data_IF_130411134966
#
_entry.id   IF_130411134966
#
_cell.length_a   1.000
_cell.length_b   1.000
_cell.length_c   1.000
_cell.angle_alpha   90.00
_cell.angle_beta   90.00
_cell.angle_gamma   90.00
#
_symmetry.space_group_name_H-M   'P 1'
#
loop_
_entity.id
_entity.type
_entity.pdbx_description
1 polymer ?
#
# COMPACT_ATOMS: atom_id res chain seq x y z
N UNK A 1 -8.69 -17.89 -20.81
CA UNK A 1 -8.13 -17.07 -19.95
C UNK A 1 -7.03 -15.95 -20.71
N UNK A 2 -7.37 -14.92 -20.52
CA UNK A 2 -6.72 -13.66 -20.92
C UNK A 2 -5.30 -13.93 -20.31
N UNK A 3 -4.10 -13.91 -20.43
CA UNK A 3 -2.95 -14.11 -19.81
C UNK A 3 -2.19 -12.49 -19.98
N UNK A 4 -2.51 -11.96 -18.26
CA UNK A 4 -1.98 -11.24 -17.88
C UNK A 4 -0.30 -11.02 -18.62
N UNK A 5 0.34 -9.95 -19.11
CA UNK A 5 1.42 -10.01 -19.41
C UNK A 5 1.61 -8.57 -19.37
N UNK A 6 3.28 -8.90 -18.60
CA UNK A 6 4.28 -8.28 -18.15
C UNK A 6 4.14 -7.22 -19.10
N UNK A 7 4.12 -5.75 -18.49
CA UNK A 7 4.71 -4.66 -19.63
C UNK A 7 5.39 -3.45 -18.95
N UNK A 8 5.72 -2.80 -19.57
CA UNK A 8 6.73 -1.31 -18.74
C UNK A 8 6.20 -0.60 -17.77
N UNK A 9 6.51 -0.04 -16.57
CA UNK A 9 6.11 0.21 -15.75
C UNK A 9 5.63 -0.64 -14.59
N UNK A 10 5.44 -2.46 -15.03
CA UNK A 10 4.46 -3.05 -14.00
C UNK A 10 5.43 -3.19 -12.74
N UNK A 11 4.94 -3.08 -11.78
CA UNK A 11 5.27 -3.18 -10.39
C UNK A 11 5.35 -5.18 -10.53
N UNK A 12 6.35 -6.02 -10.41
CA UNK A 12 6.35 -6.96 -10.11
C UNK A 12 7.22 -7.52 -8.93
N UNK A 13 6.41 -8.72 -8.69
CA UNK A 13 7.41 -9.42 -7.11
C UNK A 13 8.36 -10.52 -7.61
N UNK A 14 9.39 -10.48 -7.84
CA UNK A 14 10.55 -10.91 -8.39
C UNK A 14 11.00 -12.25 -7.25
N UNK A 15 10.57 -13.30 -7.20
CA UNK A 15 11.45 -14.80 -6.30
C UNK A 15 12.39 -15.18 -6.58
N UNK A 16 13.59 -15.32 -5.60
CA UNK A 16 14.59 -16.30 -6.02
C UNK A 16 14.05 -17.48 -4.75
N UNK A 17 13.74 -16.64 -3.79
CA UNK A 17 13.62 -18.44 -2.82
C UNK A 17 12.84 -17.62 -1.84
N UNK A 18 12.26 -18.40 -0.94
CA UNK A 18 11.87 -17.93 0.72
C UNK A 18 12.09 -16.65 1.38
N UNK A 19 13.52 -16.47 1.11
CA UNK A 19 14.06 -15.35 1.72
C UNK A 19 14.44 -14.07 0.83
N UNK A 20 14.48 -14.48 -0.38
CA UNK A 20 14.67 -13.58 -1.61
C UNK A 20 14.29 -13.12 -1.97
N UNK A 21 13.29 -12.26 -1.98
CA UNK A 21 12.15 -11.38 -2.84
C UNK A 21 12.07 -9.99 -2.83
N UNK A 22 11.69 -9.89 -3.94
CA UNK A 22 11.69 -8.18 -4.30
C UNK A 22 10.59 -7.62 -5.17
N UNK A 23 10.23 -6.72 -4.40
CA UNK A 23 9.36 -5.57 -5.92
C UNK A 23 9.82 -4.68 -6.45
N UNK A 24 9.90 -4.90 -7.92
CA UNK A 24 10.51 -4.10 -8.95
C UNK A 24 9.63 -3.60 -9.85
N UNK A 25 10.01 -2.25 -10.43
CA UNK A 25 9.49 -1.54 -11.15
C UNK A 25 9.91 -2.14 -12.62
N UNK A 26 9.09 -2.36 -14.02
CA UNK A 26 10.10 -3.00 -15.14
C UNK A 26 9.62 -1.79 -15.96
N UNK A 27 11.66 -1.87 -15.89
CA UNK A 27 12.18 -0.81 -17.10
C UNK A 27 12.68 -0.94 -18.47
N UNK A 28 11.79 -0.32 -19.56
CA UNK A 28 12.97 -1.22 -20.52
C UNK A 28 14.38 -0.75 -20.59
N UNK A 29 14.78 -1.72 -21.69
CA UNK A 29 16.66 -1.32 -21.58
C UNK A 29 17.10 -1.41 -19.92
N UNK A 30 16.42 -1.85 -19.15
CA UNK A 30 16.92 -1.63 -17.51
C UNK A 30 17.27 -2.73 -16.98
N UNK A 31 17.91 -3.08 -16.09
CA UNK A 31 18.03 -4.50 -15.20
C UNK A 31 18.24 -4.56 -14.03
N UNK A 32 18.01 -5.50 -13.05
CA UNK A 32 17.92 -5.67 -11.72
C UNK A 32 19.24 -6.78 -11.30
N UNK A 33 20.01 -6.00 -11.14
CA UNK A 33 20.97 -6.85 -9.88
C UNK A 33 21.10 -7.57 -8.89
N UNK A 34 21.49 -8.43 -8.55
CA UNK A 34 21.58 -9.61 -7.03
C UNK A 34 22.86 -10.27 -7.33
N UNK A 35 23.47 -10.56 -6.02
CA UNK A 35 24.56 -11.57 -5.48
C UNK A 35 24.47 -12.95 -6.24
N UNK A 36 23.29 -12.96 -7.06
CA UNK A 36 22.80 -14.27 -7.50
C UNK A 36 23.10 -14.12 -9.38
N UNK A 37 23.23 -12.48 -9.79
CA UNK A 37 23.38 -12.09 -11.45
C UNK A 37 22.18 -11.18 -11.70
N UNK A 38 22.44 -11.30 -12.50
CA UNK A 38 21.41 -9.53 -13.50
C UNK A 38 20.25 -10.22 -14.22
N UNK A 39 19.06 -9.79 -13.97
CA UNK A 39 18.19 -9.80 -14.85
C UNK A 39 17.66 -9.00 -15.94
N UNK A 40 17.80 -8.66 -17.11
CA UNK A 40 17.29 -7.99 -17.83
C UNK A 40 16.00 -7.57 -17.83
N UNK A 41 15.16 -6.09 -18.19
CA UNK A 41 13.96 -6.43 -17.83
C UNK A 41 13.17 -6.68 -19.04
N UNK A 42 13.95 -6.26 -20.08
CA UNK A 42 13.62 -6.87 -21.94
C UNK A 42 13.47 -8.20 -21.98
N UNK A 43 13.86 -9.02 -20.91
CA UNK A 43 13.66 -10.57 -20.80
C UNK A 43 12.33 -10.77 -19.63
N UNK A 44 11.37 -10.05 -19.69
CA UNK A 44 10.17 -10.02 -18.74
C UNK A 44 9.43 -9.81 -19.38
N UNK A 45 9.24 -8.11 -20.54
CA UNK A 45 8.31 -7.76 -20.96
C UNK A 45 7.76 -8.75 -22.09
N UNK A 46 6.47 -8.87 -22.24
CA UNK A 46 6.07 -9.38 -22.85
C UNK A 46 5.66 -11.05 -22.55
N UNK A 47 6.44 -11.06 -21.57
CA UNK A 47 6.07 -12.83 -21.24
C UNK A 47 4.77 -12.52 -20.01
N UNK A 48 4.13 -13.69 -19.45
CA UNK A 48 2.91 -13.59 -18.82
C UNK A 48 3.36 -13.76 -17.11
N UNK A 49 2.86 -13.14 -16.68
CA UNK A 49 2.81 -13.25 -14.94
C UNK A 49 3.21 -14.97 -14.81
N UNK A 50 3.37 -15.29 -13.95
CA UNK A 50 3.83 -17.14 -13.20
C UNK A 50 5.16 -16.98 -14.03
N UNK A 51 5.58 -16.26 -15.13
CA UNK A 51 6.94 -16.47 -15.77
C UNK A 51 8.09 -17.45 -15.16
N UNK A 52 8.93 -17.74 -15.42
CA UNK A 52 10.26 -18.32 -14.96
C UNK A 52 11.44 -17.83 -15.65
N UNK A 53 12.42 -17.08 -15.10
CA UNK A 53 13.66 -16.71 -15.81
C UNK A 53 14.81 -16.85 -15.12
N UNK A 54 15.82 -16.92 -15.79
CA UNK A 54 17.36 -16.86 -15.50
C UNK A 54 18.02 -16.15 -15.53
N UNK A 55 18.92 -15.89 -14.20
CA UNK A 55 19.78 -14.46 -14.38
C UNK A 55 21.04 -15.07 -15.33
N UNK A 56 21.32 -13.83 -15.32
CA UNK A 56 22.71 -14.03 -16.19
C UNK A 56 23.98 -13.56 -15.35
N UNK A 57 25.15 -14.12 -15.46
CA UNK A 57 25.84 -14.25 -16.78
C UNK A 57 25.01 -16.06 -16.80
N UNK A 58 24.68 -16.87 -18.42
CA UNK A 58 23.97 -17.83 -18.54
C UNK A 58 25.29 -19.07 -18.79
N UNK A 59 26.57 -18.58 -18.17
CA UNK A 59 27.72 -19.65 -18.80
C UNK A 59 27.60 -20.46 -17.49
N UNK A 60 26.99 -20.17 -16.42
CA UNK A 60 26.94 -20.80 -14.71
C UNK A 60 25.51 -21.14 -14.61
N UNK A 61 24.46 -21.80 -15.37
CA UNK A 61 23.14 -22.19 -15.46
C UNK A 61 22.35 -20.89 -15.33
N UNK A 62 23.05 -19.55 -14.10
CA UNK A 62 21.85 -18.47 -14.25
C UNK A 62 21.32 -19.65 -12.85
N UNK A 63 20.58 -18.33 -12.54
CA UNK A 63 19.82 -18.59 -11.02
C UNK A 63 18.20 -18.43 -11.23
N UNK A 64 17.54 -19.93 -11.33
CA UNK A 64 16.11 -19.50 -11.34
C UNK A 64 14.86 -18.52 -10.39
N UNK A 65 14.30 -17.40 -10.91
CA UNK A 65 13.79 -16.38 -10.83
C UNK A 65 12.18 -16.64 -11.20
N UNK A 66 11.45 -16.58 -10.54
CA UNK A 66 9.94 -16.42 -10.37
C UNK A 66 9.69 -14.84 -10.49
N UNK A 67 8.11 -14.77 -11.56
CA UNK A 67 7.85 -13.24 -11.62
C UNK A 67 6.91 -13.78 -10.90
N UNK A 68 5.68 -12.72 -10.19
CA UNK A 68 4.58 -12.88 -9.70
C UNK A 68 3.65 -11.48 -9.91
N UNK A 69 2.77 -11.33 -9.86
CA UNK A 69 1.71 -9.64 -10.12
C UNK A 69 2.04 -9.49 -8.20
N UNK A 70 2.32 -8.36 -7.69
CA UNK A 70 2.15 -8.66 -6.10
C UNK A 70 1.02 -8.85 -5.56
N UNK A 71 0.70 -8.97 -4.44
CA UNK A 71 -0.59 -9.45 -3.54
C UNK A 71 -0.49 -7.98 -2.94
N UNK A 72 -1.64 -7.67 -2.42
CA UNK A 72 -1.19 -6.20 -1.27
C UNK A 72 -0.52 -6.04 -0.24
N UNK A 73 -0.57 -7.59 0.23
CA UNK A 73 0.74 -7.81 1.62
C UNK A 73 2.46 -7.89 0.86
N UNK A 74 2.46 -8.31 -0.54
CA UNK A 74 3.33 -8.33 -1.02
C UNK A 74 3.96 -7.34 -0.96
N UNK A 75 3.12 -5.95 -1.27
CA UNK A 75 3.61 -4.24 -1.04
C UNK A 75 3.55 -3.97 0.12
N UNK A 76 2.93 -4.51 0.90
CA UNK A 76 3.24 -3.45 2.45
C UNK A 76 4.99 -4.23 2.88
N UNK A 77 4.90 -5.97 2.88
CA UNK A 77 6.23 -6.63 3.26
C UNK A 77 7.30 -5.50 3.17
N UNK A 78 7.41 -5.68 1.44
CA UNK A 78 8.57 -5.37 0.38
C UNK A 78 9.01 -3.63 -0.16
N UNK A 79 7.61 -2.60 -0.24
CA UNK A 79 7.97 -1.37 -0.09
C UNK A 79 9.02 -0.76 0.61
N UNK A 80 9.91 0.29 -0.18
CA UNK A 80 10.20 0.82 0.56
C UNK A 80 10.17 2.02 1.69
N UNK A 81 9.98 1.84 2.89
CA UNK A 81 9.51 2.34 4.01
C UNK A 81 10.46 2.88 5.10
N UNK A 82 10.25 4.00 5.68
CA UNK A 82 11.41 4.48 6.88
C UNK A 82 10.30 4.64 8.01
N UNK A 83 9.25 4.64 8.41
CA UNK A 83 8.12 4.41 9.64
C UNK A 83 7.96 2.76 10.03
N UNK A 84 7.38 3.09 11.15
CA UNK A 84 6.65 1.69 11.37
C UNK A 84 5.34 1.29 10.55
N UNK A 85 5.05 0.39 10.19
CA UNK A 85 3.63 0.21 9.26
C UNK A 85 3.00 -1.06 10.25
N UNK A 86 1.96 -0.70 9.45
CA UNK A 86 0.57 -1.73 9.86
C UNK A 86 1.20 -3.16 9.07
N UNK A 87 1.42 -4.11 9.35
CA UNK A 87 1.30 -5.32 8.78
C UNK A 87 0.08 -5.85 8.09
N UNK A 88 0.29 -7.03 7.28
CA UNK A 88 -0.69 -7.48 6.37
C UNK A 88 -2.26 -8.40 7.51
N UNK A 89 -1.31 -8.74 8.79
CA UNK A 89 -2.18 -9.08 9.72
C UNK A 89 -3.16 -8.11 10.02
N UNK A 90 -2.95 -7.22 10.95
CA UNK A 90 -3.50 -6.47 11.33
C UNK A 90 -4.90 -5.68 10.50
N UNK A 91 -3.93 -5.05 9.38
CA UNK A 91 -4.78 -4.65 7.93
C UNK A 91 -6.15 -5.36 7.97
N UNK A 92 -6.07 -6.92 7.95
CA UNK A 92 -6.70 -7.67 7.30
C UNK A 92 -7.79 -7.55 8.69
N UNK A 93 -7.86 -7.32 10.22
CA UNK A 93 -8.70 -7.22 10.78
C UNK A 93 -9.18 -5.80 10.86
N UNK A 94 -8.13 -4.60 10.55
CA UNK A 94 -9.42 -3.61 10.23
C UNK A 94 -10.07 -3.36 8.80
N UNK A 95 -9.56 -4.10 8.20
CA UNK A 95 -10.80 -4.16 6.63
C UNK A 95 -12.22 -4.99 7.39
N UNK A 96 -11.75 -6.28 7.62
CA UNK A 96 -13.08 -7.13 8.37
C UNK A 96 -13.79 -5.90 9.12
N UNK A 97 -13.66 -5.58 10.26
CA UNK A 97 -14.05 -4.86 11.55
C UNK A 97 -14.93 -3.48 10.96
N UNK A 98 -14.39 -2.64 10.05
CA UNK A 98 -14.55 -1.78 9.47
C UNK A 98 -15.35 -1.69 7.60
N UNK A 99 -15.65 -3.17 7.51
CA UNK A 99 -16.47 -2.96 6.06
C UNK A 99 -15.92 -2.18 5.50
N UNK A 100 -14.82 -2.20 5.45
CA UNK A 100 -14.47 -1.28 3.89
C UNK A 100 -14.23 -2.36 2.61
N UNK A 101 -14.84 -2.04 1.38
CA UNK A 101 -15.05 -2.55 0.84
C UNK A 101 -14.84 -1.43 -0.95
N UNK A 102 -15.13 -2.39 -1.40
CA UNK A 102 -15.30 -1.89 -3.35
C UNK A 102 -16.57 -1.03 -2.93
N UNK A 103 -16.04 0.69 -3.38
CA UNK A 103 -16.81 1.71 -3.18
C UNK A 103 -16.95 2.55 -2.36
N UNK A 104 -15.99 2.33 -1.23
CA UNK A 104 -15.95 2.74 0.14
C UNK A 104 -15.56 4.09 0.13
N UNK A 105 -15.57 5.31 0.57
CA UNK A 105 -15.45 6.40 0.75
C UNK A 105 -14.62 6.18 2.46
N UNK A 106 -12.90 6.48 2.44
CA UNK A 106 -12.45 6.37 3.49
C UNK A 106 -11.41 8.00 3.98
N UNK A 107 -11.69 7.80 5.19
CA UNK A 107 -10.42 8.99 5.35
C UNK A 107 -9.01 8.19 6.56
N UNK A 108 -7.96 8.43 6.02
CA UNK A 108 -6.76 8.02 6.77
C UNK A 108 -5.93 9.30 7.57
N UNK A 109 -5.76 8.82 8.44
CA UNK A 109 -4.82 10.00 9.18
C UNK A 109 -3.45 8.84 9.36
N UNK A 110 -2.53 9.71 9.82
CA UNK A 110 -1.05 8.81 9.90
C UNK A 110 -0.52 8.07 8.59
N UNK A 111 -0.63 8.55 7.35
CA UNK A 111 -0.12 7.97 6.28
C UNK A 111 0.96 7.08 6.30
N UNK A 112 2.27 7.91 6.80
CA UNK A 112 3.23 6.95 7.39
C UNK A 112 3.72 7.11 5.68
N UNK A 113 4.52 5.59 5.62
CA UNK A 113 5.50 5.23 4.15
C UNK A 113 4.09 4.94 3.21
N UNK A 114 2.86 4.96 3.55
CA UNK A 114 1.53 4.62 2.71
C UNK A 114 1.32 2.81 2.71
N UNK A 115 1.94 1.84 3.52
CA UNK A 115 1.36 0.55 3.84
C UNK A 115 0.09 0.72 3.81
N UNK A 116 -0.46 0.72 4.86
CA UNK A 116 -1.83 0.58 5.09
C UNK A 116 -2.79 1.32 4.02
N UNK A 117 -2.47 2.78 3.70
CA UNK A 117 -2.81 3.15 2.64
C UNK A 117 -3.04 2.45 1.44
N UNK A 118 -1.91 1.79 0.98
CA UNK A 118 -2.03 0.87 -0.47
C UNK A 118 -2.98 -0.60 -0.61
N UNK A 119 -2.97 -1.37 0.86
CA UNK A 119 -3.88 -2.78 1.14
C UNK A 119 -5.32 -1.48 1.12
N UNK A 120 -5.82 -0.42 1.65
CA UNK A 120 -7.21 0.07 1.35
C UNK A 120 -7.53 0.26 0.15
N UNK A 121 -6.62 1.28 -0.46
CA UNK A 121 -6.60 1.25 -1.70
C UNK A 121 -7.20 0.45 -2.71
N UNK A 122 -6.73 -0.40 -2.64
CA UNK A 122 -6.50 -1.96 -3.48
C UNK A 122 -8.16 -2.22 -2.63
N UNK A 123 -8.85 -2.22 -1.78
CA UNK A 123 -9.72 -2.89 -2.01
C UNK A 123 -11.24 -2.00 -2.29
N UNK A 124 -10.92 -0.78 -2.19
CA UNK A 124 -12.08 0.64 -2.46
C UNK A 124 -12.28 0.73 -3.53
N UNK A 125 -11.60 -0.78 -4.66
CA UNK A 125 -11.63 -0.29 -6.10
C UNK A 125 -13.11 -0.93 -6.46
N UNK A 126 -13.95 -0.91 -7.53
CA UNK A 126 -13.08 0.47 -8.76
C UNK A 126 -13.52 1.49 -8.65
N UNK A 127 -14.59 2.11 -7.42
CA UNK A 127 -15.44 3.25 -6.92
C UNK A 127 -15.55 4.11 -6.01
N UNK A 128 -14.89 3.27 -5.18
CA UNK A 128 -14.22 4.06 -4.06
C UNK A 128 -12.91 4.68 -3.54
N UNK A 129 -12.64 5.57 -2.66
CA UNK A 129 -11.33 6.66 -2.92
C UNK A 129 -11.21 6.39 -1.40
N UNK A 130 -9.81 6.55 -0.81
CA UNK A 130 -9.03 6.87 0.20
C UNK A 130 -8.64 8.10 -0.07
N UNK A 131 -8.86 8.86 1.38
CA UNK A 131 -8.29 10.53 1.92
C UNK A 131 -7.29 10.27 2.75
N UNK A 132 -6.06 10.09 2.28
CA UNK A 132 -5.03 10.09 3.43
C UNK A 132 -4.17 11.11 3.73
N UNK A 133 -3.86 11.85 4.83
CA UNK A 133 -3.64 12.81 5.70
C UNK A 133 -2.55 12.40 6.73
N UNK A 134 -1.18 13.18 6.53
CA UNK A 134 -0.16 13.26 7.46
C UNK A 134 0.61 14.41 7.46
N UNK A 135 0.74 14.72 8.46
CA UNK A 135 1.24 16.75 9.19
C UNK A 135 2.87 16.25 8.92
N UNK A 136 3.62 15.27 8.10
CA UNK A 136 5.37 15.26 7.53
C UNK A 136 5.20 15.20 6.23
N UNK A 137 5.73 15.69 5.59
CA UNK A 137 6.26 16.21 3.70
C UNK A 137 7.13 15.54 3.66
N UNK A 138 7.84 14.37 4.61
CA UNK A 138 8.67 13.60 4.44
C UNK A 138 7.91 12.11 4.51
N UNK A 139 6.94 11.47 4.62
CA UNK A 139 5.74 10.98 5.09
C UNK A 139 5.19 10.80 3.81
N UNK A 140 3.87 11.77 3.66
CA UNK A 140 4.00 12.40 2.14
C UNK A 140 4.52 12.22 0.92
N UNK A 141 5.63 12.72 1.07
CA UNK A 141 6.62 12.68 -1.13
C UNK A 141 6.89 10.79 -0.37
N UNK A 142 6.86 10.00 0.67
CA UNK A 142 6.90 8.99 0.60
C UNK A 142 5.90 7.70 0.26
N UNK A 143 4.80 7.97 0.79
CA UNK A 143 2.93 7.27 0.19
C UNK A 143 3.01 7.61 -0.94
N UNK A 144 3.13 9.15 -1.39
CA UNK A 144 2.72 9.62 -2.83
C UNK A 144 3.61 8.11 -3.81
N UNK A 145 4.98 8.30 -3.95
CA UNK A 145 5.91 7.02 -4.42
C UNK A 145 5.22 6.08 -4.19
N UNK A 146 4.97 5.40 -3.32
CA UNK A 146 4.66 4.40 -3.02
C UNK A 146 2.88 3.87 -3.84
N UNK A 147 2.26 4.74 -3.70
CA UNK A 147 0.68 4.62 -4.23
C UNK A 147 0.76 4.50 -6.02
N UNK A 148 1.62 5.29 -6.76
CA UNK A 148 2.17 5.58 -7.48
C UNK A 148 2.99 4.01 -8.24
N UNK A 149 3.54 3.58 -7.44
CA UNK A 149 4.17 2.58 -8.07
C UNK A 149 2.96 1.08 -7.77
N UNK A 150 2.17 1.51 -7.15
CA UNK A 150 1.03 0.70 -6.86
C UNK A 150 -0.06 0.56 -7.77
N UNK A 151 0.14 1.53 -8.41
CA UNK A 151 -0.79 1.83 -9.38
C UNK A 151 -1.91 2.31 -8.74
N UNK A 152 -1.98 3.61 -7.58
CA UNK A 152 -3.34 3.76 -6.86
C UNK A 152 -3.74 4.87 -7.15
N UNK A 153 -2.58 5.76 -7.21
CA UNK A 153 -3.18 6.89 -7.95
C UNK A 153 -4.33 7.38 -8.09
N UNK A 154 -5.47 6.57 -8.97
CA UNK A 154 -6.63 7.22 -9.26
C UNK A 154 -7.66 6.79 -7.81
N UNK A 155 -7.66 5.87 -6.73
CA UNK A 155 -8.06 5.25 -5.87
C UNK A 155 -7.87 6.31 -4.23
N UNK A 156 -6.40 7.41 -4.59
CA UNK A 156 -5.72 7.35 -3.45
C UNK A 156 -5.50 9.06 -3.45
N UNK A 157 -5.62 9.91 -2.27
CA UNK A 157 -5.19 11.34 -2.97
C UNK A 157 -4.32 10.96 -1.44
N UNK A 158 -3.31 11.41 -1.57
CA UNK A 158 -2.60 11.78 -0.01
C UNK A 158 -2.48 13.55 -0.55
N UNK A 159 -2.67 13.77 0.41
CA UNK A 159 -2.42 15.35 1.11
C UNK A 159 -1.61 15.59 2.52
N UNK A 160 -1.28 16.38 2.27
CA UNK A 160 -0.98 17.08 3.89
C UNK A 160 -2.02 17.86 4.64
N UNK A 161 -2.54 17.28 5.72
CA UNK A 161 -3.49 17.80 6.71
C UNK A 161 -3.19 17.32 8.48
N UNK A 162 -3.89 18.03 9.07
CA UNK A 162 -3.85 17.89 9.96
C UNK A 162 -5.36 17.50 10.76
N UNK A 163 -4.96 16.46 10.78
CA UNK A 163 -6.94 16.05 10.86
C UNK A 163 -7.39 16.51 12.40
N UNK A 164 -6.39 16.97 13.54
CA UNK A 164 -6.49 17.53 14.51
C UNK A 164 -7.27 18.72 14.51
N UNK A 165 -6.50 19.82 13.65
CA UNK A 165 -6.43 20.94 13.36
C UNK A 165 -7.39 21.81 12.18
N UNK A 166 -7.21 20.98 11.27
CA UNK A 166 -7.89 21.52 10.30
C UNK A 166 -9.35 21.15 9.96
N UNK A 167 -9.83 22.00 9.44
CA UNK A 167 -11.68 21.42 8.67
C UNK A 167 -11.12 20.77 6.79
N UNK A 168 -10.89 19.65 7.23
CA UNK A 168 -11.11 18.80 6.31
C UNK A 168 -12.39 19.22 5.14
N UNK A 169 -13.42 19.31 5.33
CA UNK A 169 -14.19 18.91 4.83
C UNK A 169 -15.11 18.07 4.32
N UNK A 170 -14.78 17.03 5.28
CA UNK A 170 -15.15 15.57 4.66
C UNK A 170 -16.56 14.94 5.04
N UNK A 171 -17.64 14.69 4.60
CA UNK A 171 -18.84 14.47 4.91
C UNK A 171 -19.54 13.14 3.97
N UNK A 172 -19.98 12.32 5.18
CA UNK A 172 -20.53 11.28 4.77
C UNK A 172 -19.56 9.73 4.13
N UNK A 173 -18.42 10.00 4.45
CA UNK A 173 -17.23 8.78 4.60
C UNK A 173 -17.94 7.70 5.41
N UNK A 174 -17.40 6.31 4.69
CA UNK A 174 -17.98 4.91 5.04
C UNK A 174 -17.31 4.45 6.47
N UNK A 175 -16.14 4.98 6.25
CA UNK A 175 -14.77 4.96 7.72
C UNK A 175 -14.12 5.50 7.59
N UNK A 176 -13.26 6.10 9.02
CA UNK A 176 -12.38 6.59 9.34
C UNK A 176 -11.23 6.07 9.95
N UNK A 177 -9.99 5.50 9.73
CA UNK A 177 -8.70 5.22 10.40
C UNK A 177 -7.78 5.65 10.95
N UNK A 178 -7.22 5.63 12.04
CA UNK A 178 -6.30 6.41 12.56
C UNK A 178 -5.04 5.98 13.23
N UNK A 179 -3.68 6.14 12.37
CA UNK A 179 -2.99 5.49 12.71
C UNK A 179 -1.49 6.81 13.38
N UNK A 180 -2.31 7.35 14.49
CA UNK A 180 -1.43 8.29 14.78
C UNK A 180 -1.67 8.45 16.56
N UNK A 181 -0.63 9.10 17.32
CA UNK A 181 -0.15 9.52 18.61
C UNK A 181 -1.24 9.89 19.28
N UNK A 182 -2.16 10.44 19.04
CA UNK A 182 -3.57 11.04 19.63
C UNK A 182 -4.82 10.91 19.49
N UNK A 183 -5.15 9.72 18.76
CA UNK A 183 -6.36 9.65 18.34
C UNK A 183 -8.08 10.42 19.07
N UNK A 184 -7.58 9.69 20.46
CA UNK A 184 -8.96 10.64 20.86
C UNK A 184 -9.16 11.78 20.84
N UNK A 185 -7.94 12.57 20.51
CA UNK A 185 -8.58 14.17 20.14
C UNK A 185 -9.26 14.25 19.00
N UNK A 186 -9.77 13.44 17.79
CA UNK A 186 -10.11 13.50 16.87
C UNK A 186 -11.67 12.84 16.76
N UNK A 187 -11.62 12.53 17.69
CA UNK A 187 -12.95 11.53 18.07
C UNK A 187 -14.26 12.30 17.61
N UNK A 188 -14.50 13.62 18.65
CA UNK A 188 -15.99 14.36 18.28
C UNK A 188 -15.98 14.91 16.93
N UNK A 189 -14.45 15.45 16.08
CA UNK A 189 -14.61 15.59 14.97
C UNK A 189 -15.01 14.84 13.85
N UNK A 190 -14.22 14.02 14.03
CA UNK A 190 -14.80 12.76 12.68
C UNK A 190 -16.28 12.02 12.84
N UNK A 191 -17.26 12.59 14.05
CA UNK A 191 -18.51 12.04 14.04
C UNK A 191 -18.99 12.91 12.97
N UNK A 192 -18.38 13.92 12.32
CA UNK A 192 -19.54 15.12 11.36
C UNK A 192 -18.52 14.33 9.79
N UNK A 193 -17.72 13.34 10.03
CA UNK A 193 -17.24 13.26 8.59
C UNK A 193 -17.96 12.34 8.14
N UNK A 194 -18.51 11.08 9.27
CA UNK A 194 -19.17 9.45 8.37
C UNK A 194 -20.53 10.19 8.42
N UNK A 195 -20.60 8.72 7.68
CA UNK A 195 -22.36 8.88 7.42
C UNK A 195 -22.89 8.24 7.98
N UNK A 196 -24.53 7.96 8.31
CA UNK A 196 -24.54 7.13 9.51
C UNK A 196 -24.67 5.50 9.65
N UNK A 197 -23.95 4.74 10.44
CA UNK A 197 -23.78 3.69 10.62
C UNK A 197 -22.48 3.69 9.67
N UNK A 198 -21.65 4.98 9.37
CA UNK A 198 -20.11 4.99 8.99
C UNK A 198 -19.02 4.45 10.48
N UNK A 199 -18.00 3.64 10.15
CA UNK A 199 -17.42 3.25 10.98
C UNK A 199 -16.01 3.71 11.57
N UNK A 200 -15.21 3.77 12.88
CA UNK A 200 -14.14 4.55 13.29
C UNK A 200 -13.34 3.21 13.33
N UNK A 201 -11.98 2.78 13.13
CA UNK A 201 -10.92 2.61 13.86
C UNK A 201 -9.83 3.07 13.83
N UNK A 202 -9.21 3.09 15.48
CA UNK A 202 -7.70 3.27 15.80
C UNK A 202 -6.27 2.59 15.64
N UNK A 203 -5.63 2.22 15.57
CA UNK A 203 -4.60 1.67 15.86
C UNK A 203 -3.66 2.26 16.79
N UNK A 204 -3.46 1.56 18.29
CA UNK A 204 -2.72 2.40 19.19
C UNK A 204 -1.60 1.26 19.60
N UNK A 205 -0.21 1.59 19.93
CA UNK A 205 0.74 0.44 20.31
C UNK A 205 0.63 0.34 21.88
N UNK A 206 0.29 1.41 22.58
CA UNK A 206 -0.20 1.39 24.32
C UNK A 206 -1.81 1.19 24.45
N UNK A 207 -1.98 0.67 25.85
CA UNK A 207 -3.47 -0.07 25.97
C UNK A 207 -3.74 1.49 26.95
N UNK A 208 -2.92 2.37 27.44
CA UNK A 208 -3.37 3.49 28.04
C UNK A 208 -3.74 4.61 26.60
N UNK A 209 -3.41 4.17 25.80
CA UNK A 209 -4.15 5.03 24.20
C UNK A 209 -5.37 4.59 24.10
N UNK A 210 -5.72 3.43 24.08
CA UNK A 210 -7.12 2.74 23.84
C UNK A 210 -7.98 3.26 25.10
N UNK A 211 -7.57 3.11 26.06
CA UNK A 211 -8.42 3.79 27.36
C UNK A 211 -8.76 5.36 27.19
N UNK A 212 -8.36 6.20 26.56
CA UNK A 212 -8.23 7.44 25.99
C UNK A 212 -9.72 7.49 24.64
N UNK A 213 -9.50 6.41 23.92
CA UNK A 213 -9.99 6.62 22.91
C UNK A 213 -11.41 5.74 23.00
N UNK A 214 -12.11 5.74 23.39
CA UNK A 214 -13.58 5.81 24.18
C UNK A 214 -14.62 6.91 23.69
#
# INVERSE_FOLDING_TARGET
MTEEIIKENDLIYLILDERRKWLVSVESGGEFHTHKGIIKYDDLIGKPFGSVIFSRPYETQGYKFYIFKPLPSDYVTYMSRKTQIIYPEDAGLILMYSGIGPGSMVVEAGCGSGALTCILGNYVRPEGHIFSYDIREKSLKRAQKNVIKANLQDFVSIQFGDILNDDLKHKNVDSVVLDMPQPWKVVEKIRSYLKLSGTFVSFSPAIEQVKKTT
#
